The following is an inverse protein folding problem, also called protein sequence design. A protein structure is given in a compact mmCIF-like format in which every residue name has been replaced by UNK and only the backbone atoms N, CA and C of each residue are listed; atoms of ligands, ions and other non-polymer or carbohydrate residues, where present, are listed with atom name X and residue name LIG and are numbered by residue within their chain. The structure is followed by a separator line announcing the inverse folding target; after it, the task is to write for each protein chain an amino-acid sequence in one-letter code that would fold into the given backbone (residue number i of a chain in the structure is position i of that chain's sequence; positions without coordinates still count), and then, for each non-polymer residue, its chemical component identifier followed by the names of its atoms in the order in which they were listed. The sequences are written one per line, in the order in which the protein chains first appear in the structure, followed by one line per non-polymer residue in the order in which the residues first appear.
data_IF_736382090783
#
_entry.id   IF_736382090783
#
_cell.length_a   1.000
_cell.length_b   1.000
_cell.length_c   1.000
_cell.angle_alpha   90.00
_cell.angle_beta   90.00
_cell.angle_gamma   90.00
#
_symmetry.space_group_name_H-M   'P 1'
#
loop_
_entity.id
_entity.type
_entity.pdbx_description
1 polymer ?
#
# COMPACT_ATOMS: atom_id res chain seq x y z
N UNK A 1 31.34 -22.96 -3.53
CA UNK A 1 29.64 -22.28 -2.49
C UNK A 1 29.55 -20.88 -3.13
N UNK A 2 28.62 -20.70 -3.83
CA UNK A 2 27.82 -19.85 -4.36
C UNK A 2 26.59 -18.81 -3.24
N UNK A 3 26.89 -17.50 -3.44
CA UNK A 3 26.45 -16.49 -2.47
C UNK A 3 25.46 -15.58 -3.12
N UNK A 4 24.34 -15.41 -2.73
CA UNK A 4 23.57 -14.55 -4.07
C UNK A 4 22.76 -13.72 -3.22
N UNK A 5 23.22 -12.14 -3.20
CA UNK A 5 22.82 -11.03 -2.20
C UNK A 5 21.83 -10.00 -2.60
N UNK A 6 21.33 -10.19 -3.85
CA UNK A 6 20.44 -9.27 -4.60
C UNK A 6 19.42 -8.69 -3.82
N UNK A 7 19.48 -7.12 -4.15
CA UNK A 7 18.49 -6.32 -3.25
C UNK A 7 17.11 -5.93 -3.10
N UNK A 8 16.84 -6.14 -4.54
CA UNK A 8 15.36 -5.71 -5.39
C UNK A 8 15.21 -7.41 -5.97
N UNK A 9 14.69 -7.79 -5.71
CA UNK A 9 14.29 -9.31 -6.80
C UNK A 9 13.39 -9.02 -6.93
N UNK A 10 12.37 -8.41 -6.43
CA UNK A 10 11.01 -8.07 -7.53
C UNK A 10 11.56 -6.79 -8.81
N UNK A 11 12.40 -6.48 -9.01
CA UNK A 11 13.02 -5.23 -10.18
C UNK A 11 13.10 -6.24 -10.87
N UNK A 12 13.96 -7.41 -10.89
CA UNK A 12 14.19 -8.56 -11.61
C UNK A 12 12.79 -8.79 -12.29
N UNK A 13 11.90 -9.11 -11.94
CA UNK A 13 10.59 -9.09 -12.41
C UNK A 13 9.79 -7.83 -12.60
N UNK A 14 9.98 -6.93 -13.00
CA UNK A 14 9.35 -5.82 -13.02
C UNK A 14 7.78 -5.51 -13.63
N UNK A 15 7.82 -6.36 -14.68
CA UNK A 15 6.19 -5.67 -15.61
C UNK A 15 5.17 -6.45 -14.08
N UNK A 16 5.61 -8.04 -13.62
CA UNK A 16 4.73 -8.81 -12.95
C UNK A 16 4.31 -8.16 -11.60
N UNK A 17 5.49 -7.31 -11.19
CA UNK A 17 5.82 -7.18 -10.14
C UNK A 17 5.06 -5.80 -9.68
N UNK A 18 4.97 -4.98 -10.79
CA UNK A 18 4.25 -3.48 -11.02
C UNK A 18 2.87 -4.28 -10.83
N UNK A 19 2.49 -5.05 -11.53
CA UNK A 19 1.20 -5.30 -12.16
C UNK A 19 0.58 -6.03 -10.71
N UNK A 20 1.19 -6.57 -10.18
CA UNK A 20 0.64 -7.21 -8.92
C UNK A 20 0.66 -5.64 -7.42
N UNK A 21 1.35 -5.10 -7.81
CA UNK A 21 1.39 -3.81 -6.98
C UNK A 21 0.21 -2.98 -6.98
N UNK A 22 -0.07 -2.82 -8.58
CA UNK A 22 -1.03 -1.91 -9.07
C UNK A 22 -2.52 -2.34 -8.58
N UNK A 23 -2.14 -3.82 -8.46
CA UNK A 23 -3.76 -4.49 -8.05
C UNK A 23 -3.82 -4.43 -6.44
N UNK A 24 -2.79 -4.23 -5.53
CA UNK A 24 -2.83 -4.04 -4.07
C UNK A 24 -3.46 -2.29 -4.00
N UNK A 25 -2.59 -1.74 -4.53
CA UNK A 25 -2.96 -0.12 -4.58
C UNK A 25 -4.25 0.00 -4.86
N UNK A 26 -4.71 -0.75 -6.05
CA UNK A 26 -6.35 -0.42 -6.37
C UNK A 26 -7.43 -0.93 -5.49
N UNK A 27 -6.85 -2.41 -4.88
CA UNK A 27 -7.51 -2.75 -3.82
C UNK A 27 -8.01 -1.56 -2.75
N UNK A 28 -7.21 -1.37 -2.24
CA UNK A 28 -6.81 -0.66 -1.08
C UNK A 28 -7.64 0.42 -1.21
N UNK A 29 -7.54 1.14 -2.46
CA UNK A 29 -8.01 2.81 -2.99
C UNK A 29 -9.57 2.22 -2.84
N UNK A 30 -10.27 1.34 -3.27
CA UNK A 30 -11.65 0.85 -3.11
C UNK A 30 -12.18 1.15 -1.30
N UNK A 31 -11.22 0.75 -0.66
CA UNK A 31 -11.98 0.76 0.78
C UNK A 31 -11.48 2.81 1.26
N UNK A 32 -10.87 3.48 0.44
CA UNK A 32 -10.83 4.88 0.88
C UNK A 32 -11.05 5.83 -0.06
N UNK A 33 -12.03 5.67 -1.34
CA UNK A 33 -12.66 6.10 -2.07
C UNK A 33 -14.17 5.99 -2.33
N UNK A 34 -14.83 7.09 -2.40
CA UNK A 34 -16.25 6.83 -2.51
C UNK A 34 -16.88 6.76 -3.63
N UNK A 35 -18.09 6.26 -3.95
CA UNK A 35 -18.56 5.85 -5.34
C UNK A 35 -17.85 7.36 -6.32
N UNK A 36 -17.97 8.72 -5.66
CA UNK A 36 -18.02 9.86 -6.70
C UNK A 36 -16.34 10.27 -6.39
N UNK A 37 -15.51 8.86 -6.33
CA UNK A 37 -14.16 9.17 -6.49
C UNK A 37 -13.41 10.53 -5.26
N UNK A 38 -14.17 10.99 -4.51
CA UNK A 38 -13.84 11.16 -3.34
C UNK A 38 -12.99 10.61 -2.05
N UNK A 39 -12.01 10.85 -1.87
CA UNK A 39 -10.74 10.84 -0.57
C UNK A 39 -11.85 11.00 0.73
N UNK A 40 -11.75 9.49 1.19
CA UNK A 40 -12.36 9.18 2.62
C UNK A 40 -11.72 8.14 3.50
N UNK A 41 -10.89 8.60 4.18
CA UNK A 41 -10.49 7.69 5.36
C UNK A 41 -11.29 7.14 6.74
N UNK A 42 -11.75 6.07 6.65
CA UNK A 42 -12.66 5.67 7.57
C UNK A 42 -11.93 4.99 8.46
N UNK A 43 -12.06 5.42 9.94
CA UNK A 43 -11.04 4.97 11.23
C UNK A 43 -11.67 3.58 11.44
N UNK A 44 -12.91 3.30 10.98
CA UNK A 44 -13.56 2.55 11.58
C UNK A 44 -13.20 1.07 10.66
N UNK A 45 -12.36 1.35 9.82
CA UNK A 45 -11.22 0.32 9.00
C UNK A 45 -10.57 -0.16 9.55
N UNK A 46 -10.42 -1.26 9.77
CA UNK A 46 -9.23 -2.21 10.50
C UNK A 46 -8.53 -2.06 9.27
N UNK A 47 -8.21 -2.09 8.16
CA UNK A 47 -7.25 -2.42 7.30
C UNK A 47 -6.50 -1.06 7.01
N UNK A 48 -7.90 0.00 6.89
CA UNK A 48 -7.25 1.17 6.92
C UNK A 48 -6.47 1.94 8.20
N UNK A 49 -7.02 1.65 9.10
CA UNK A 49 -6.72 2.33 10.41
C UNK A 49 -5.25 1.41 10.78
N UNK A 50 -4.38 -0.03 10.40
CA UNK A 50 -3.62 -0.40 10.43
C UNK A 50 -2.46 -0.20 9.58
N UNK A 51 -2.99 0.82 8.01
CA UNK A 51 -2.19 1.48 7.03
C UNK A 51 -2.12 2.91 7.13
N UNK A 52 -2.44 2.98 8.79
CA UNK A 52 -2.51 5.00 8.76
C UNK A 52 -1.59 4.98 9.56
N UNK A 53 -0.37 5.49 9.04
CA UNK A 53 0.99 6.11 10.01
C UNK A 53 1.01 7.67 10.32
N UNK A 54 0.09 8.25 9.99
CA UNK A 54 0.43 10.02 10.38
C UNK A 54 -1.41 10.49 9.49
N UNK A 55 -1.48 11.47 10.59
CA UNK A 55 -2.90 12.49 10.22
C UNK A 55 -2.53 13.24 10.52
N UNK A 56 -3.18 14.51 10.12
CA UNK A 56 -2.79 15.87 10.70
C UNK A 56 -1.76 16.43 11.49
N UNK A 57 -0.69 16.06 10.52
CA UNK A 57 0.85 16.18 11.26
C UNK A 57 1.33 15.78 12.41
N UNK A 58 0.43 14.68 12.99
CA UNK A 58 0.47 13.94 13.88
C UNK A 58 1.29 12.72 13.30
N UNK A 59 2.18 11.49 14.20
CA UNK A 59 2.43 10.81 13.95
C UNK A 59 1.11 9.40 14.74
N UNK A 60 0.81 9.16 14.19
CA UNK A 60 -0.23 7.63 14.67
C UNK A 60 0.38 6.49 15.13
N UNK A 61 1.60 6.07 14.43
CA UNK A 61 2.24 5.08 14.72
C UNK A 61 3.58 5.13 15.12
N UNK A 62 3.73 5.04 16.65
CA UNK A 62 4.72 4.94 17.13
C UNK A 62 5.24 3.07 17.53
#
# INVERSE_FOLDING_TARGET
VTLVGETNLPALVAADSSSLYARNVLDFLKLVLTKEGTLQVPMDDDIVAACLVTRDGQVLRN
#
